data_IF_267907560264
#
_entry.id   IF_267907560264
#
_cell.length_a   1.000
_cell.length_b   1.000
_cell.length_c   1.000
_cell.angle_alpha   90.00
_cell.angle_beta   90.00
_cell.angle_gamma   90.00
#
_symmetry.space_group_name_H-M   'P 1'
#
loop_
_entity.id
_entity.type
_entity.pdbx_description
1 polymer ?
#
# COMPACT_ATOMS: atom_id res chain seq x y z
N UNK A 1 -11.39 14.25 11.32
CA UNK A 1 -12.47 13.73 11.36
C UNK A 1 -12.88 12.26 10.29
N UNK A 2 -12.69 12.35 8.92
CA UNK A 2 -12.79 11.54 8.33
C UNK A 2 -12.05 10.56 8.70
N UNK A 3 -11.33 10.15 9.11
CA UNK A 3 -10.20 8.98 9.45
C UNK A 3 -11.11 8.28 11.00
N UNK A 4 -11.87 9.23 11.53
CA UNK A 4 -13.06 8.30 12.41
C UNK A 4 -13.86 7.80 12.01
N UNK A 5 -14.95 8.21 10.84
CA UNK A 5 -15.54 8.00 10.48
C UNK A 5 -15.53 6.74 9.52
N UNK A 6 -14.46 6.67 9.08
CA UNK A 6 -13.85 5.45 7.96
C UNK A 6 -13.70 4.36 8.84
N UNK A 7 -12.27 4.66 10.13
CA UNK A 7 -12.58 3.59 11.14
C UNK A 7 -13.32 2.72 11.61
N UNK A 8 -14.52 3.21 12.38
CA UNK A 8 -15.59 2.94 12.85
C UNK A 8 -16.56 2.38 11.57
N UNK A 9 -16.86 3.13 10.16
CA UNK A 9 -16.96 1.94 8.86
C UNK A 9 -16.83 0.96 9.28
N UNK A 10 -15.51 0.72 8.82
CA UNK A 10 -14.44 -0.51 9.07
C UNK A 10 -14.77 -1.51 9.95
N UNK A 11 -14.99 -0.94 11.42
CA UNK A 11 -15.47 -1.45 12.57
C UNK A 11 -16.50 -2.11 13.00
N UNK A 12 -17.65 -1.64 12.50
CA UNK A 12 -19.01 -2.02 11.90
C UNK A 12 -19.26 -3.00 11.35
N UNK A 13 -18.73 -2.75 9.83
CA UNK A 13 -19.19 -3.53 8.04
C UNK A 13 -17.94 -4.40 8.21
N UNK A 14 -16.83 -4.55 9.20
CA UNK A 14 -15.34 -5.27 8.53
C UNK A 14 -14.88 -4.48 7.74
N UNK A 15 -13.38 -4.81 7.43
CA UNK A 15 -12.32 -4.17 6.72
C UNK A 15 -12.85 -3.90 4.94
N UNK A 16 -13.19 -5.32 4.40
CA UNK A 16 -13.47 -4.94 3.08
C UNK A 16 -15.12 -4.16 2.90
N UNK A 17 -16.06 -4.86 3.31
CA UNK A 17 -17.32 -4.07 3.25
C UNK A 17 -17.48 -2.33 4.08
N UNK A 18 -17.09 -2.33 4.95
CA UNK A 18 -16.86 -0.74 5.43
C UNK A 18 -15.94 0.16 4.57
N UNK A 19 -14.88 -0.69 3.82
CA UNK A 19 -14.12 0.08 2.85
C UNK A 19 -14.70 0.73 1.52
N UNK A 20 -15.93 -0.08 1.05
CA UNK A 20 -16.95 -0.41 -0.25
C UNK A 20 -17.62 0.46 0.31
N UNK A 21 -17.93 0.72 1.36
CA UNK A 21 -19.36 1.72 2.08
C UNK A 21 -18.49 2.93 2.12
N UNK A 22 -17.82 3.30 2.46
CA UNK A 22 -17.13 3.98 2.89
C UNK A 22 -16.72 5.10 1.23
N UNK A 23 -16.36 4.20 0.44
CA UNK A 23 -15.80 5.00 -1.09
C UNK A 23 -17.59 5.07 -1.69
N UNK A 24 -18.53 4.18 -1.48
CA UNK A 24 -19.82 4.29 -2.29
C UNK A 24 -20.36 5.53 -1.61
N UNK A 25 -20.37 5.87 -0.24
CA UNK A 25 -20.77 6.60 0.80
C UNK A 25 -20.36 8.14 0.00
N UNK A 26 -18.69 8.22 0.36
CA UNK A 26 -18.37 9.30 -0.54
C UNK A 26 -18.96 9.94 -2.17
N UNK A 27 -19.08 9.02 -3.15
CA UNK A 27 -19.25 8.92 -4.60
C UNK A 27 -20.93 9.60 -4.31
N UNK A 28 -21.59 9.65 -3.23
CA UNK A 28 -23.10 9.86 -3.37
C UNK A 28 -23.20 11.57 -2.50
N UNK A 29 -22.48 11.49 -1.89
CA UNK A 29 -22.43 12.88 -1.15
C UNK A 29 -22.32 14.14 -2.27
N UNK A 30 -23.48 14.73 -2.60
CA UNK A 30 -23.28 16.24 -3.31
C UNK A 30 -22.82 16.86 -3.41
N UNK A 31 -22.93 17.43 -2.14
CA UNK A 31 -21.69 18.46 -1.30
C UNK A 31 -20.54 18.12 -0.60
N UNK A 32 -19.31 17.39 -0.92
CA UNK A 32 -18.53 17.18 0.08
C UNK A 32 -17.82 17.76 1.00
N UNK A 33 -17.37 19.60 1.05
CA UNK A 33 -17.36 20.32 1.56
C UNK A 33 -17.90 20.67 2.68
N UNK A 34 -19.16 20.86 2.67
CA UNK A 34 -20.70 21.26 3.20
C UNK A 34 -20.93 19.62 4.24
N UNK A 35 -20.70 18.60 3.68
CA UNK A 35 -20.56 17.53 4.54
C UNK A 35 -19.72 17.34 5.53
N UNK A 36 -18.31 17.62 5.25
CA UNK A 36 -17.54 17.23 6.35
C UNK A 36 -17.61 18.32 6.99
N UNK A 37 -17.63 19.75 6.87
CA UNK A 37 -17.99 20.72 7.79
C UNK A 37 -18.99 20.71 8.62
N UNK A 38 -20.01 20.30 8.43
CA UNK A 38 -21.19 20.08 9.29
C UNK A 38 -20.72 18.93 10.05
N UNK A 39 -20.44 17.95 9.71
CA UNK A 39 -19.67 16.51 10.29
C UNK A 39 -18.81 16.75 11.27
N UNK A 40 -17.52 17.88 11.19
CA UNK A 40 -16.90 18.25 12.10
C UNK A 40 -17.42 19.68 13.34
N UNK A 41 -18.27 20.11 12.95
CA UNK A 41 -18.99 21.27 13.85
C UNK A 41 -19.57 19.54 15.45
N UNK A 42 -20.61 18.66 14.54
CA UNK A 42 -21.28 17.69 15.47
C UNK A 42 -20.56 16.69 16.23
N UNK A 43 -19.25 16.89 15.89
CA UNK A 43 -17.98 15.76 16.50
C UNK A 43 -17.80 16.34 17.75
N UNK A 44 -17.87 17.67 18.09
CA UNK A 44 -17.58 17.40 19.75
C UNK A 44 -18.47 17.04 20.54
N UNK A 45 -20.25 17.40 20.28
CA UNK A 45 -20.87 16.62 20.90
C UNK A 45 -21.32 15.81 20.64
N UNK A 46 -21.09 14.51 19.57
CA UNK A 46 -20.92 12.97 19.43
C UNK A 46 -20.08 12.92 20.22
N UNK A 47 -18.51 13.30 21.22
CA UNK A 47 -17.68 13.08 21.24
C UNK A 47 -18.02 12.68 23.15
N UNK A 48 -18.81 14.27 23.79
CA UNK A 48 -19.58 14.54 24.91
C UNK A 48 -20.20 13.73 25.09
N UNK A 49 -21.10 12.92 24.26
CA UNK A 49 -22.40 12.26 24.34
C UNK A 49 -21.28 10.70 24.34
N UNK A 50 -20.45 10.42 24.36
CA UNK A 50 -19.59 9.01 24.28
C UNK A 50 -20.39 8.14 22.76
N UNK A 51 -21.20 8.91 21.91
CA UNK A 51 -21.80 8.50 20.75
C UNK A 51 -20.13 7.75 19.99
N UNK A 52 -20.57 6.78 19.10
CA UNK A 52 -19.70 6.58 17.93
C UNK A 52 -20.11 6.67 16.68
N UNK A 53 -19.62 7.91 15.92
CA UNK A 53 -19.72 7.74 14.44
C UNK A 53 -19.36 6.94 13.29
N UNK A 54 -20.22 6.44 12.32
CA UNK A 54 -19.61 6.00 11.56
C UNK A 54 -20.59 6.04 9.99
N UNK A 55 -20.51 5.78 8.64
CA UNK A 55 -20.74 6.38 7.38
C UNK A 55 -21.46 4.86 6.60
N UNK A 56 -22.64 5.40 6.07
CA UNK A 56 -22.89 4.50 5.02
C UNK A 56 -23.03 4.61 3.42
N UNK A 57 -23.10 3.58 2.87
CA UNK A 57 -23.10 3.35 1.39
C UNK A 57 -23.80 4.32 0.76
N UNK A 58 -25.25 4.96 1.37
CA UNK A 58 -25.63 6.01 0.75
C UNK A 58 -25.42 8.02 1.47
N UNK A 59 -23.95 7.32 2.21
CA UNK A 59 -23.53 8.69 2.52
C UNK A 59 -23.94 9.23 3.66
N UNK A 60 -25.11 8.57 4.11
CA UNK A 60 -25.54 8.82 5.65
C UNK A 60 -24.54 8.58 6.89
N UNK A 61 -24.89 9.20 7.98
CA UNK A 61 -23.81 9.09 9.38
C UNK A 61 -24.58 7.88 10.10
N UNK A 62 -24.18 6.98 11.01
CA UNK A 62 -24.85 6.18 11.88
C UNK A 62 -23.89 6.35 13.46
N UNK A 63 -24.78 6.61 13.88
CA UNK A 63 -24.54 6.63 15.49
C UNK A 63 -24.70 5.43 16.19
N UNK A 64 -23.89 4.95 16.91
CA UNK A 64 -23.61 3.43 17.23
C UNK A 64 -24.25 2.23 16.61
N UNK A 65 -24.02 2.78 15.33
CA UNK A 65 -24.79 1.36 14.17
C UNK A 65 -26.01 1.27 14.25
N UNK A 66 -26.34 2.36 14.68
CA UNK A 66 -28.20 1.59 14.93
C UNK A 66 -28.93 3.05 14.07
N UNK A 67 -29.06 4.06 14.33
CA UNK A 67 -29.52 5.18 13.64
C UNK A 67 -29.19 6.28 12.80
N UNK A 68 -29.40 5.80 11.41
CA UNK A 68 -29.39 7.09 10.27
C UNK A 68 -29.01 8.71 9.98
N UNK A 69 -28.34 8.98 9.80
CA UNK A 69 -28.81 10.87 10.30
C UNK A 69 -28.33 11.22 8.57
N UNK A 70 -28.74 12.81 8.02
CA UNK A 70 -27.97 13.40 7.15
C UNK A 70 -27.46 14.39 8.29
N UNK A 71 -26.10 14.75 7.67
CA UNK A 71 -25.01 15.66 9.04
C UNK A 71 -25.75 16.92 8.88
N UNK A 72 -26.14 17.51 7.93
CA UNK A 72 -26.93 18.90 7.82
C UNK A 72 -28.39 19.16 8.77
N UNK A 73 -28.63 17.63 8.47
CA UNK A 73 -30.11 17.55 9.50
C UNK A 73 -29.68 17.92 11.33
N UNK A 74 -28.54 16.97 11.08
CA UNK A 74 -28.23 17.00 13.09
C UNK A 74 -26.99 18.65 13.69
N UNK A 75 -26.47 19.08 11.63
CA UNK A 75 -26.59 20.62 12.16
C UNK A 75 -27.76 21.29 12.73
N UNK A 76 -28.71 20.86 11.44
CA UNK A 76 -29.74 21.95 11.79
C UNK A 76 -30.45 22.03 13.10
N UNK A 77 -30.55 20.81 13.64
CA UNK A 77 -31.08 20.52 15.22
C UNK A 77 -30.54 21.81 16.08
N UNK A 78 -30.14 22.24 15.78
CA UNK A 78 -29.09 22.93 17.11
C UNK A 78 -28.33 21.95 18.38
N UNK A 79 -27.93 23.25 19.04
CA UNK A 79 -26.84 22.55 20.23
C UNK A 79 -27.90 21.34 21.01
N UNK A 80 -29.08 22.14 21.38
CA UNK A 80 -30.63 21.76 22.33
C UNK A 80 -30.92 20.39 21.97
N UNK A 81 -31.31 20.58 20.37
CA UNK A 81 -31.81 19.54 19.64
C UNK A 81 -30.91 18.28 19.82
N UNK A 82 -29.61 18.55 19.14
CA UNK A 82 -28.94 16.96 19.84
C UNK A 82 -28.55 16.67 20.70
N UNK A 83 -28.36 17.32 22.05
CA UNK A 83 -28.28 16.94 23.01
C UNK A 83 -29.93 16.12 23.49
N UNK A 84 -30.61 16.29 23.43
CA UNK A 84 -31.89 15.89 23.49
C UNK A 84 -31.85 14.55 22.84
N UNK A 85 -31.56 14.44 21.47
CA UNK A 85 -30.90 13.36 20.49
C UNK A 85 -30.21 12.29 20.88
N UNK A 86 -29.08 12.92 21.57
CA UNK A 86 -27.76 11.84 21.62
C UNK A 86 -27.82 11.55 22.79
N UNK A 87 -28.92 12.36 24.29
CA UNK A 87 -29.34 11.71 25.45
C UNK A 87 -30.38 10.35 25.49
N UNK A 88 -31.25 10.43 24.12
CA UNK A 88 -32.06 9.24 23.49
C UNK A 88 -31.46 8.18 23.46
N UNK A 89 -30.68 8.64 22.53
CA UNK A 89 -29.39 7.09 22.12
C UNK A 89 -28.76 6.54 23.24
N UNK A 90 -28.26 7.47 24.16
CA UNK A 90 -27.33 6.75 24.71
C UNK A 90 -25.90 6.85 24.53
N UNK A 91 -25.08 6.05 25.75
CA UNK A 91 -23.67 6.32 24.95
C UNK A 91 -23.54 4.42 24.39
N UNK A 92 -22.21 4.93 23.28
CA UNK A 92 -21.92 3.55 22.81
C UNK A 92 -21.52 2.25 23.87
N UNK A 93 -22.70 1.05 24.20
CA UNK A 93 -22.09 0.03 25.09
C UNK A 93 -21.46 -0.71 24.36
N UNK A 94 -20.56 -0.45 24.06
CA UNK A 94 -19.06 -1.11 23.44
C UNK A 94 -18.01 -1.17 24.56
N UNK A 95 -17.40 -1.52 24.61
CA UNK A 95 -16.07 -1.74 25.86
C UNK A 95 -14.79 -2.04 25.29
N UNK A 96 -14.61 -2.01 23.77
CA UNK A 96 -13.74 -1.91 23.06
C UNK A 96 -12.57 -0.43 22.58
N UNK A 97 -11.44 -0.61 22.68
CA UNK A 97 -10.76 0.80 23.03
C UNK A 97 -11.45 1.36 21.48
N UNK A 98 -11.10 2.81 21.14
CA UNK A 98 -11.40 3.26 19.66
C UNK A 98 -10.23 3.03 19.17
N UNK A 99 -10.32 2.70 17.86
CA UNK A 99 -9.58 2.41 16.53
C UNK A 99 -8.50 3.60 16.78
N UNK A 100 -7.58 3.17 16.40
CA UNK A 100 -6.82 4.28 16.08
C UNK A 100 -7.16 5.62 14.70
N UNK A 101 -7.02 6.85 15.31
CA UNK A 101 -7.68 7.19 13.46
C UNK A 101 -6.11 7.79 13.07
N UNK A 102 -4.31 7.32 13.67
CA UNK A 102 -3.64 7.36 12.40
C UNK A 102 -4.24 6.32 11.44
N UNK A 103 -4.31 7.10 10.46
CA UNK A 103 -4.04 6.33 9.35
C UNK A 103 -2.87 5.51 9.34
N UNK A 104 -2.89 4.31 9.58
CA UNK A 104 -1.85 3.03 9.91
C UNK A 104 -2.13 2.70 8.20
N UNK A 105 -1.27 3.69 7.16
CA UNK A 105 -0.93 2.81 5.60
C UNK A 105 -0.55 1.33 6.30
N UNK A 106 -1.11 0.64 5.57
CA UNK A 106 -0.43 -0.82 5.45
C UNK A 106 0.88 -1.48 5.63
N UNK A 107 1.42 -0.91 6.64
CA UNK A 107 2.76 -1.07 6.89
C UNK A 107 3.27 -2.43 6.49
N UNK A 108 3.84 -2.66 5.25
CA UNK A 108 4.27 -3.80 4.99
C UNK A 108 6.16 -3.67 5.89
N UNK A 109 5.90 -3.00 6.69
CA UNK A 109 7.48 -3.33 7.81
C UNK A 109 7.23 -4.69 8.20
N UNK A 110 7.72 -5.60 7.28
CA UNK A 110 8.33 -6.82 7.78
C UNK A 110 9.48 -7.16 8.69
N UNK A 111 8.78 -6.46 9.73
CA UNK A 111 9.44 -5.94 10.67
C UNK A 111 8.26 -7.40 12.30
N UNK A 112 9.36 -8.17 12.42
CA UNK A 112 8.87 -9.51 13.21
C UNK A 112 7.96 -10.22 13.14
N UNK A 113 7.85 -11.62 12.75
CA UNK A 113 7.42 -13.02 13.35
C UNK A 113 7.60 -13.09 14.54
N UNK A 114 6.49 -12.38 15.48
CA UNK A 114 6.71 -12.69 16.81
C UNK A 114 5.45 -13.66 17.18
N UNK A 115 6.09 -14.87 17.60
CA UNK A 115 5.36 -16.41 17.94
C UNK A 115 4.53 -15.68 18.85
N UNK A 116 3.45 -16.24 18.27
CA UNK A 116 2.03 -15.84 18.61
C UNK A 116 0.86 -16.31 18.14
N UNK A 117 0.03 -17.34 18.57
CA UNK A 117 -1.01 -18.32 18.44
C UNK A 117 -1.53 -17.45 17.43
N UNK A 118 -2.05 -17.06 16.40
CA UNK A 118 -3.12 -17.07 15.10
C UNK A 118 -2.45 -16.89 13.60
N UNK A 119 -2.32 -17.98 12.91
CA UNK A 119 -2.08 -18.04 11.67
C UNK A 119 -2.76 -16.59 10.95
N UNK A 120 -2.34 -15.61 10.27
CA UNK A 120 -2.26 -15.06 9.33
C UNK A 120 -1.57 -15.51 8.20
N UNK A 121 -1.97 -16.48 7.42
CA UNK A 121 -1.17 -16.46 6.11
C UNK A 121 -0.88 -15.58 5.52
N UNK A 122 0.11 -14.60 5.79
CA UNK A 122 -0.05 -13.27 4.80
C UNK A 122 0.80 -13.23 3.38
N UNK A 123 -0.83 -13.10 2.79
CA UNK A 123 -1.07 -13.04 0.94
C UNK A 123 0.04 -11.82 0.80
N UNK A 124 0.88 -11.65 0.62
CA UNK A 124 1.22 -10.24 -0.03
C UNK A 124 0.31 -10.39 -1.13
N UNK A 125 -0.40 -10.00 -1.32
CA UNK A 125 -1.45 -9.65 -2.82
C UNK A 125 -1.25 -8.00 -3.17
N UNK A 126 -0.90 -7.41 -4.50
CA UNK A 126 -0.94 -6.34 -4.81
C UNK A 126 -2.52 -6.11 -5.78
N UNK A 127 -3.19 -5.28 -5.20
CA UNK A 127 -4.66 -4.83 -5.97
C UNK A 127 -3.94 -3.88 -6.68
N UNK A 128 -4.46 -4.00 -8.16
CA UNK A 128 -4.86 -2.59 -8.93
C UNK A 128 -5.29 -1.48 -8.17
N UNK A 129 -4.87 -0.54 -8.61
CA UNK A 129 -4.94 0.80 -7.93
C UNK A 129 -4.65 1.12 -6.31
N UNK A 130 -3.88 0.27 -5.76
CA UNK A 130 -3.79 0.53 -4.33
C UNK A 130 -2.29 1.26 -4.21
N UNK A 131 -2.23 1.53 -3.12
CA UNK A 131 -1.37 2.55 -2.84
C UNK A 131 -0.73 2.00 -1.85
N UNK A 132 0.72 1.41 -2.13
CA UNK A 132 1.56 0.86 -0.88
C UNK A 132 2.45 1.37 -0.57
N UNK A 133 2.83 1.64 0.99
CA UNK A 133 3.53 2.30 1.52
C UNK A 133 5.30 1.68 1.29
N UNK A 134 6.17 1.52 1.17
CA UNK A 134 7.40 0.34 0.95
C UNK A 134 8.94 1.51 1.93
N UNK A 135 9.02 1.76 3.21
CA UNK A 135 9.71 2.81 4.02
C UNK A 135 9.18 3.78 3.53
N UNK A 136 9.93 4.94 2.94
CA UNK A 136 9.19 6.65 3.29
C UNK A 136 8.60 6.00 1.89
N UNK A 137 8.49 5.46 1.03
CA UNK A 137 7.97 5.84 -0.50
C UNK A 137 6.77 5.46 -0.49
N UNK A 138 5.64 5.88 -1.18
CA UNK A 138 4.29 5.99 -1.44
C UNK A 138 4.21 5.67 -3.11
N UNK A 139 4.05 4.27 -2.89
CA UNK A 139 3.65 3.61 -4.62
C UNK A 139 2.45 3.11 -4.71
N UNK A 140 1.97 3.84 -5.96
CA UNK A 140 0.42 3.75 -6.72
C UNK A 140 0.85 2.37 -7.78
N UNK A 141 0.08 1.54 -7.56
CA UNK A 141 0.29 0.05 -8.21
C UNK A 141 -0.48 0.19 -9.35
N UNK A 142 0.07 0.61 -10.45
CA UNK A 142 -1.42 0.75 -12.02
C UNK A 142 -1.56 -0.75 -12.01
N UNK A 143 -2.95 -1.19 -12.86
CA UNK A 143 -3.43 -2.35 -13.02
C UNK A 143 -2.69 -3.40 -14.13
N UNK A 144 -2.12 -2.54 -14.99
CA UNK A 144 -1.18 -2.93 -15.89
C UNK A 144 -0.49 -3.92 -15.37
N UNK A 145 0.34 -3.07 -14.32
CA UNK A 145 1.36 -3.73 -13.05
C UNK A 145 1.15 -4.97 -12.93
N UNK A 146 0.26 -4.85 -12.03
CA UNK A 146 -0.68 -5.97 -11.02
C UNK A 146 -0.61 -6.91 -11.98
N UNK A 147 -1.47 -6.81 -13.11
CA UNK A 147 -1.13 -7.95 -14.06
C UNK A 147 -0.08 -8.61 -14.50
N UNK A 148 0.86 -7.73 -15.15
CA UNK A 148 2.32 -8.60 -15.60
C UNK A 148 2.45 -8.92 -14.57
N UNK A 149 2.37 -8.55 -12.80
CA UNK A 149 3.55 -9.22 -12.14
C UNK A 149 2.78 -10.64 -11.72
N UNK A 150 1.61 -10.43 -12.32
CA UNK A 150 -0.01 -12.08 -11.63
C UNK A 150 0.53 -12.62 -12.76
N UNK A 151 0.81 -12.41 -14.48
CA UNK A 151 1.49 -13.24 -15.55
C UNK A 151 2.40 -13.37 -15.24
N UNK A 152 3.40 -12.77 -14.92
CA UNK A 152 5.09 -13.25 -14.73
C UNK A 152 4.90 -14.73 -13.59
N UNK A 153 4.24 -14.34 -12.38
CA UNK A 153 4.92 -15.55 -11.57
C UNK A 153 3.47 -16.04 -11.45
N UNK A 154 2.39 -16.70 -12.42
CA UNK A 154 1.50 -17.38 -12.45
C UNK A 154 2.02 -18.39 -12.11
N UNK A 155 3.24 -19.38 -12.82
CA UNK A 155 3.61 -21.00 -12.09
C UNK A 155 4.24 -20.88 -10.81
N UNK A 156 4.31 -19.72 -9.97
CA UNK A 156 5.11 -20.07 -8.77
C UNK A 156 4.27 -20.55 -7.56
N UNK A 157 4.97 -21.25 -6.65
CA UNK A 157 4.02 -21.99 -5.51
C UNK A 157 3.50 -20.71 -4.71
N UNK A 158 2.68 -20.32 -4.00
CA UNK A 158 2.51 -19.27 -3.39
C UNK A 158 3.47 -19.27 -2.09
N UNK A 159 4.40 -20.02 -1.91
CA UNK A 159 5.52 -19.88 -1.05
C UNK A 159 6.62 -19.16 -1.55
N UNK A 160 6.85 -19.58 -3.05
CA UNK A 160 7.57 -18.85 -3.76
C UNK A 160 7.50 -17.31 -3.77
N UNK A 161 6.49 -17.05 -4.31
CA UNK A 161 5.74 -15.69 -4.25
C UNK A 161 5.80 -14.90 -3.87
N UNK A 162 5.22 -15.08 -2.16
CA UNK A 162 5.11 -14.51 -1.18
C UNK A 162 7.02 -13.87 -1.06
N UNK A 163 7.73 -14.88 -0.54
CA UNK A 163 9.03 -14.68 -0.68
C UNK A 163 9.68 -13.86 -1.75
N UNK A 164 9.34 -13.79 -2.60
CA UNK A 164 9.77 -13.08 -4.00
C UNK A 164 9.64 -12.02 -3.89
N UNK A 165 8.34 -11.41 -3.57
CA UNK A 165 7.89 -10.25 -3.00
C UNK A 165 8.16 -9.82 -1.97
N UNK A 166 8.66 -10.35 -1.15
CA UNK A 166 9.62 -10.01 0.32
C UNK A 166 10.53 -9.57 -0.34
N UNK A 167 11.10 -10.37 -0.86
CA UNK A 167 12.71 -9.63 -1.03
C UNK A 167 12.48 -8.67 -2.40
N UNK A 168 11.60 -8.10 -3.03
CA UNK A 168 11.53 -7.48 -4.06
C UNK A 168 11.21 -6.19 -3.26
N UNK A 169 10.06 -5.85 -2.27
CA UNK A 169 9.80 -5.02 -1.68
C UNK A 169 11.15 -4.56 -0.45
N UNK A 170 11.58 -5.31 0.14
CA UNK A 170 12.81 -5.00 0.89
C UNK A 170 13.84 -4.75 -0.03
N UNK A 171 13.96 -4.70 -1.35
CA UNK A 171 15.36 -4.15 -2.26
C UNK A 171 14.71 -2.98 -2.73
N UNK A 172 13.24 -2.79 -2.59
CA UNK A 172 12.68 -1.40 -3.41
C UNK A 172 12.68 -0.40 -1.85
N UNK A 173 12.26 -0.82 -1.02
CA UNK A 173 13.01 0.04 0.72
C UNK A 173 14.43 0.80 0.64
N UNK A 174 15.06 -0.06 0.24
CA UNK A 174 16.88 0.49 0.04
C UNK A 174 16.92 1.40 -0.94
N UNK A 175 15.97 1.80 -1.93
CA UNK A 175 16.47 2.35 -2.72
C UNK A 175 16.14 3.94 -2.91
N UNK A 176 17.32 4.54 -3.25
CA UNK A 176 17.05 6.63 -3.09
C UNK A 176 16.74 6.93 -4.24
N UNK A 177 15.74 8.03 -3.62
CA UNK A 177 14.86 8.24 -4.79
C UNK A 177 15.73 8.99 -6.31
N UNK A 178 16.85 9.17 -6.76
CA UNK A 178 17.38 9.20 -7.54
C UNK A 178 18.07 8.08 -7.95
N UNK A 179 17.63 7.03 -7.42
CA UNK A 179 18.13 5.42 -8.41
C UNK A 179 16.75 5.37 -8.51
N UNK A 180 15.22 5.07 -7.80
CA UNK A 180 14.28 5.51 -7.98
C UNK A 180 14.09 6.22 -9.39
N UNK A 181 14.27 7.57 -9.71
CA UNK A 181 14.45 8.54 -10.77
C UNK A 181 15.08 7.57 -12.17
N UNK A 182 15.95 6.99 -11.96
CA UNK A 182 16.90 6.32 -12.87
C UNK A 182 16.04 4.98 -13.51
N UNK A 183 15.56 4.20 -12.63
CA UNK A 183 14.45 3.16 -13.08
C UNK A 183 13.05 3.73 -14.11
N UNK A 184 12.80 4.81 -13.10
CA UNK A 184 11.29 5.23 -14.54
C UNK A 184 11.81 5.50 -15.68
N UNK A 185 13.25 6.18 -15.75
CA UNK A 185 13.93 6.92 -17.00
C UNK A 185 13.98 5.80 -18.15
N UNK A 186 14.39 4.70 -17.46
CA UNK A 186 14.91 3.24 -18.18
C UNK A 186 13.48 2.85 -18.83
N UNK A 187 12.21 2.44 -18.07
CA UNK A 187 11.75 2.07 -18.18
C UNK A 187 9.86 3.13 -17.71
N UNK A 188 9.55 4.28 -18.74
CA UNK A 188 8.58 4.99 -18.36
C UNK A 188 7.45 4.55 -18.28
N UNK A 189 7.03 3.34 -19.29
CA UNK A 189 5.73 3.02 -19.61
C UNK A 189 5.66 1.75 -18.81
N UNK A 190 6.84 0.87 -18.34
CA UNK A 190 6.57 -0.07 -16.94
C UNK A 190 5.98 0.71 -15.53
N UNK A 191 5.46 -0.40 -14.87
CA UNK A 191 5.01 0.15 -12.92
C UNK A 191 6.40 -0.21 -12.46
N UNK A 192 6.79 0.57 -11.36
CA UNK A 192 7.63 0.77 -10.70
C UNK A 192 8.14 -0.56 -10.24
N UNK A 193 7.13 -0.97 -9.26
CA UNK A 193 7.18 -2.53 -8.38
C UNK A 193 7.17 -3.87 -9.96
N UNK A 194 6.50 -3.57 -10.82
CA UNK A 194 6.87 -4.50 -11.45
C UNK A 194 8.13 -4.76 -12.61
N UNK A 195 9.07 -3.45 -12.56
CA UNK A 195 10.39 -3.15 -12.89
C UNK A 195 11.29 -3.69 -11.80
N UNK A 196 11.15 -3.84 -10.77
CA UNK A 196 11.68 -4.22 -9.65
C UNK A 196 11.54 -5.59 -9.67
N UNK A 197 10.27 -6.37 -9.58
CA UNK A 197 10.13 -7.70 -9.33
C UNK A 197 10.68 -8.80 -10.67
N UNK A 198 10.65 -7.82 -11.89
CA UNK A 198 11.26 -8.26 -13.14
C UNK A 198 12.91 -8.55 -13.11
N UNK A 199 12.92 -7.37 -12.24
CA UNK A 199 14.75 -7.98 -12.21
C UNK A 199 14.98 -8.86 -10.95
N UNK A 200 14.22 -8.73 -9.83
CA UNK A 200 14.50 -9.61 -8.84
C UNK A 200 14.28 -11.23 -9.78
N UNK A 201 13.17 -11.21 -10.37
CA UNK A 201 12.91 -12.67 -11.38
C UNK A 201 14.07 -12.66 -12.03
N UNK A 202 14.46 -12.07 -12.69
CA UNK A 202 15.33 -12.36 -13.54
C UNK A 202 16.75 -12.79 -12.93
N UNK A 203 17.20 -11.85 -12.12
CA UNK A 203 18.48 -12.42 -11.29
C UNK A 203 18.16 -14.02 -10.76
N UNK A 204 17.30 -14.13 -9.78
CA UNK A 204 17.32 -15.39 -9.04
C UNK A 204 17.06 -16.55 -10.27
N UNK A 205 16.72 -16.26 -11.38
CA UNK A 205 16.46 -17.39 -12.45
C UNK A 205 17.74 -17.66 -13.45
N UNK A 206 18.72 -16.69 -13.44
CA UNK A 206 20.05 -16.49 -14.35
C UNK A 206 21.30 -15.94 -13.20
N UNK A 207 21.09 -15.85 -12.41
CA UNK A 207 22.00 -15.15 -11.13
C UNK A 207 21.80 -16.13 -9.65
N UNK A 208 23.29 -16.51 -9.69
CA UNK A 208 23.39 -16.60 -8.06
C UNK A 208 23.87 -16.08 -7.32
N UNK A 209 23.37 -15.39 -6.07
CA UNK A 209 24.20 -14.38 -5.06
C UNK A 209 25.38 -14.93 -4.59
N UNK A 210 25.90 -16.69 -4.71
CA UNK A 210 27.19 -17.10 -3.91
C UNK A 210 27.36 -18.20 -4.60
N UNK A 211 27.34 -18.46 -5.78
CA UNK A 211 28.01 -19.85 -6.52
C UNK A 211 28.26 -20.03 -8.05
N UNK A 212 28.50 -20.68 -8.59
CA UNK A 212 28.30 -20.54 -10.03
C UNK A 212 26.89 -21.72 -10.89
N UNK A 213 26.68 -21.50 -11.69
CA UNK A 213 24.82 -21.58 -12.41
C UNK A 213 25.24 -23.57 -12.90
N UNK A 214 24.68 -24.25 -12.21
CA UNK A 214 24.67 -25.85 -12.30
C UNK A 214 23.34 -25.71 -13.78
N UNK A 215 23.11 -26.52 -14.47
CA UNK A 215 22.09 -26.68 -15.25
C UNK A 215 21.31 -27.44 -15.36
N UNK A 216 21.02 -27.73 -13.71
CA UNK A 216 20.37 -29.01 -13.42
C UNK A 216 19.45 -28.83 -12.19
N UNK A 217 19.31 -27.35 -11.46
CA UNK A 217 18.93 -26.91 -10.36
C UNK A 217 17.26 -26.36 -10.07
N UNK A 218 16.63 -26.40 -9.42
CA UNK A 218 15.05 -25.54 -9.13
C UNK A 218 15.82 -24.67 -8.73
N UNK A 219 16.03 -23.36 -9.51
CA UNK A 219 16.72 -22.66 -9.01
C UNK A 219 16.91 -21.85 -8.18
N UNK A 220 15.41 -21.28 -8.49
CA UNK A 220 14.71 -19.92 -7.56
C UNK A 220 14.37 -20.13 -6.42
N UNK A 221 14.09 -21.53 -5.78
CA UNK A 221 14.15 -22.06 -4.51
C UNK A 221 15.11 -21.89 -3.74
N UNK A 222 16.27 -22.19 -4.34
CA UNK A 222 17.72 -22.24 -3.55
C UNK A 222 18.14 -21.00 -3.26
N UNK A 223 17.90 -20.13 -4.11
CA UNK A 223 18.69 -18.81 -4.24
C UNK A 223 17.54 -17.94 -2.96
N UNK A 224 16.62 -18.53 -3.15
CA UNK A 224 15.58 -17.38 -2.53
C UNK A 224 15.74 -17.92 -0.98
N UNK A 225 16.21 -19.02 -0.37
CA UNK A 225 16.82 -19.45 0.47
C UNK A 225 17.69 -19.07 1.15
N UNK A 226 18.83 -18.10 0.51
CA UNK A 226 20.00 -17.46 0.95
C UNK A 226 19.75 -16.42 1.32
N UNK A 227 18.18 -15.71 0.64
CA UNK A 227 17.92 -14.54 1.08
C UNK A 227 17.15 -14.64 2.62
N UNK A 228 16.94 -15.49 3.39
CA UNK A 228 16.22 -15.60 4.20
C UNK A 228 17.29 -16.54 5.29
N UNK A 229 17.24 -16.08 6.74
CA UNK A 229 18.08 -16.80 7.78
C UNK A 229 16.97 -16.80 9.34
N UNK A 230 17.01 -17.95 9.46
CA UNK A 230 15.92 -18.21 10.39
C UNK A 230 14.86 -17.78 10.83
N UNK A 231 14.22 -17.60 8.96
CA UNK A 231 12.80 -16.60 8.63
C UNK A 231 12.43 -15.20 8.39
N UNK A 232 13.88 -14.72 8.91
CA UNK A 232 14.02 -13.10 8.10
C UNK A 232 15.06 -13.18 7.25
N UNK A 233 14.74 -11.78 6.66
CA UNK A 233 15.41 -11.31 5.19
C UNK A 233 16.93 -10.82 5.66
N UNK A 234 18.22 -11.58 5.54
CA UNK A 234 19.51 -11.06 5.70
C UNK A 234 19.20 -9.65 4.99
N UNK A 235 20.00 -8.50 5.59
CA UNK A 235 20.40 -7.44 4.79
C UNK A 235 21.24 -7.56 4.13
N UNK A 236 22.36 -7.80 4.09
CA UNK A 236 23.74 -7.60 3.53
C UNK A 236 23.04 -8.44 1.88
N UNK A 237 22.24 -9.18 1.76
CA UNK A 237 21.84 -10.31 0.86
C UNK A 237 21.30 -9.08 -0.19
N UNK A 238 20.18 -8.33 0.50
CA UNK A 238 19.65 -7.17 -0.28
C UNK A 238 20.57 -6.28 -0.45
N UNK A 239 21.04 -5.61 0.39
CA UNK A 239 22.31 -4.53 0.21
C UNK A 239 23.34 -4.94 -1.21
N UNK A 240 23.67 -6.24 -1.33
CA UNK A 240 24.24 -6.67 -2.81
C UNK A 240 23.37 -6.94 -3.60
N UNK A 241 22.24 -6.95 -3.80
CA UNK A 241 21.28 -7.09 -4.84
C UNK A 241 21.09 -5.80 -5.16
N UNK A 242 20.64 -4.87 -4.28
CA UNK A 242 20.83 -3.32 -4.62
C UNK A 242 22.05 -2.87 -5.81
N UNK A 243 23.32 -3.25 -5.33
CA UNK A 243 24.80 -2.80 -5.73
C UNK A 243 24.25 -3.32 -7.22
N UNK A 244 24.03 -4.64 -7.20
CA UNK A 244 23.66 -5.33 -8.69
C UNK A 244 22.65 -4.85 -9.43
N UNK A 245 21.83 -4.47 -9.18
CA UNK A 245 20.20 -3.52 -9.86
C UNK A 245 21.18 -1.94 -9.91
N UNK A 246 21.78 -1.82 -9.21
CA UNK A 246 22.58 0.12 -9.74
C UNK A 246 23.43 -0.36 -10.88
N UNK A 247 24.31 -1.38 -10.76
CA UNK A 247 25.29 -1.45 -11.90
C UNK A 247 24.52 -2.35 -13.31
N UNK A 248 23.60 -3.23 -13.16
CA UNK A 248 22.59 -3.33 -14.03
C UNK A 248 22.25 -2.12 -14.56
N UNK A 249 21.49 -1.16 -14.12
CA UNK A 249 21.04 -0.19 -14.35
C UNK A 249 21.80 1.02 -14.80
N UNK A 250 23.44 1.06 -14.67
CA UNK A 250 23.93 2.17 -15.62
C UNK A 250 24.80 1.09 -16.38
N UNK A 251 24.90 -0.03 -16.63
CA UNK A 251 25.19 -0.50 -18.06
C UNK A 251 24.14 -0.84 -19.05
N UNK A 252 22.34 -0.75 -19.10
CA UNK A 252 21.94 -0.36 -19.25
C UNK A 252 21.30 1.18 -19.74
N UNK A 253 21.50 2.07 -18.85
CA UNK A 253 22.42 3.07 -19.39
C UNK A 253 23.25 3.24 -20.80
N UNK A 254 24.30 2.83 -20.22
CA UNK A 254 25.74 2.95 -21.54
C UNK A 254 25.38 2.41 -22.58
N UNK A 255 24.48 1.08 -22.57
CA UNK A 255 24.49 0.33 -23.75
C UNK A 255 23.22 1.08 -24.87
N UNK A 256 22.19 2.02 -24.13
CA UNK A 256 21.53 2.99 -24.52
C UNK A 256 21.88 4.01 -25.02
N UNK A 257 22.82 4.30 -24.96
CA UNK A 257 23.73 5.64 -25.54
C UNK A 257 24.45 5.27 -26.21
N UNK A 258 25.29 3.97 -26.51
CA UNK A 258 25.90 3.26 -27.37
C UNK A 258 25.14 3.10 -28.63
N UNK A 259 23.80 2.48 -28.34
CA UNK A 259 22.47 2.10 -29.17
C UNK A 259 22.12 3.60 -30.09
N UNK A 260 22.12 4.55 -29.42
CA UNK A 260 21.48 5.73 -29.87
C UNK A 260 21.77 6.78 -30.01
N UNK A 261 23.26 7.40 -30.32
CA UNK A 261 24.26 8.15 -30.36
C UNK A 261 23.57 9.39 -30.82
N UNK A 262 22.54 9.28 -31.48
CA UNK A 262 22.03 10.75 -32.14
C UNK A 262 20.49 11.21 -31.80
N UNK A 263 20.09 10.46 -30.37
CA UNK A 263 18.93 10.75 -29.91
C UNK A 263 19.21 12.11 -29.30
N UNK A 264 18.08 13.26 -28.57
CA UNK A 264 18.41 14.23 -27.66
C UNK A 264 18.51 13.61 -26.15
N UNK A 265 19.44 13.59 -25.91
CA UNK A 265 19.56 13.10 -24.32
C UNK A 265 19.50 14.14 -23.43
N UNK A 266 17.91 14.01 -23.38
CA UNK A 266 17.24 15.30 -22.02
C UNK A 266 17.44 14.52 -20.40
N UNK A 267 18.50 15.19 -20.06
CA UNK A 267 18.65 14.87 -18.84
C UNK A 267 17.63 15.76 -17.67
N UNK A 268 17.27 15.15 -16.80
CA UNK A 268 16.36 15.47 -16.15
C UNK A 268 17.30 16.74 -15.33
N UNK A 269 16.82 17.78 -14.86
CA UNK A 269 17.77 18.73 -14.12
C UNK A 269 17.88 18.16 -12.57
N UNK A 270 16.18 17.50 -12.04
CA UNK A 270 16.19 17.55 -10.88
C UNK A 270 16.50 16.22 -10.17
N UNK A 271 16.73 14.80 -11.07
CA UNK A 271 17.02 13.69 -10.86
C UNK A 271 18.71 13.25 -11.47
N UNK A 272 18.89 13.80 -12.15
CA UNK A 272 19.89 13.93 -12.73
C UNK A 272 20.13 12.31 -14.02
N UNK A 273 18.56 11.95 -14.01
CA UNK A 273 18.68 10.70 -14.82
C UNK A 273 17.88 11.35 -16.00
N UNK A 274 18.37 10.17 -17.23
CA UNK A 274 18.15 10.38 -18.77
C UNK A 274 17.55 9.82 -19.34
N UNK A 275 16.20 10.51 -20.18
CA UNK A 275 15.78 10.32 -21.30
C UNK A 275 15.98 10.40 -22.70
N UNK A 276 15.68 9.62 -23.59
CA UNK A 276 16.38 9.87 -25.12
C UNK A 276 14.65 10.28 -25.68
N UNK A 277 15.00 11.33 -26.93
CA UNK A 277 14.20 11.70 -27.50
C UNK A 277 14.27 11.40 -29.12
#
# INVERSE_FOLDING_TARGET
IFDKISAESRRVSGTIQGNVEVIRGIKNIANKDQYFADVLKINKDVNQHKLRISMTADGQVKLNAVHKFNPSELYNLGNEGRSQLFSSIGPATVTTPNVSTRVVPSVNAVTGYIDGEEEPSFLVGIHPGEIIQIGSLLIRVSSSGAENISLMLENLSQEVYANLMTVAFNLLSKLLPEEIAKLRLLSPDEDLIFQIVKFVFNYLRHQRPLGEATDNDNGIVVILKEFFQNGVVRQDTILKLKDNLINWMNAEIDERRRLYPNKILIRCQTCDGVRYA
#
